data_IF_251583372164
#
_entry.id   IF_251583372164
#
_cell.length_a   1.000
_cell.length_b   1.000
_cell.length_c   1.000
_cell.angle_alpha   90.00
_cell.angle_beta   90.00
_cell.angle_gamma   90.00
#
_symmetry.space_group_name_H-M   'P 1'
#
loop_
_entity.id
_entity.type
_entity.pdbx_description
1 polymer ?
#
# COMPACT_ATOMS: atom_id res chain seq x y z
N UNK A 1 -4.85 -8.92 30.21
CA UNK A 1 -5.54 -7.87 31.18
C UNK A 1 -3.98 -6.45 31.02
N UNK A 2 -4.20 -5.96 30.14
CA UNK A 2 -3.62 -4.71 29.41
C UNK A 2 -3.95 -4.30 28.51
N UNK A 3 -4.30 -2.93 28.04
CA UNK A 3 -4.21 -1.83 28.56
C UNK A 3 -4.05 -0.57 27.78
N UNK A 4 -5.57 -0.49 26.88
CA UNK A 4 -5.76 0.57 26.33
C UNK A 4 -4.92 1.84 26.60
N UNK A 5 -3.94 2.39 25.92
CA UNK A 5 -3.72 3.43 25.70
C UNK A 5 -4.08 4.43 24.31
N UNK A 6 -5.04 5.73 24.59
CA UNK A 6 -5.01 6.52 23.71
C UNK A 6 -3.77 7.47 23.73
N UNK A 7 -3.41 7.48 22.03
CA UNK A 7 -2.25 8.36 21.11
C UNK A 7 -2.99 9.07 20.67
N UNK A 8 -2.00 10.42 21.08
CA UNK A 8 -2.68 11.89 20.17
C UNK A 8 -1.96 11.98 18.88
N UNK A 9 -2.60 12.26 17.96
CA UNK A 9 -2.20 12.78 16.50
C UNK A 9 -1.29 13.83 16.40
N UNK A 10 -0.06 13.60 16.45
CA UNK A 10 0.87 14.73 15.92
C UNK A 10 0.92 14.59 14.03
N UNK A 11 0.46 15.93 13.74
CA UNK A 11 0.47 16.22 12.49
C UNK A 11 2.24 16.53 11.85
N UNK A 12 2.54 15.73 11.93
CA UNK A 12 4.29 15.91 10.73
C UNK A 12 4.68 14.52 10.55
N UNK A 13 4.87 13.73 9.22
CA UNK A 13 5.67 12.74 9.19
C UNK A 13 5.39 11.29 9.67
N UNK A 14 4.40 11.02 8.77
CA UNK A 14 3.91 9.18 9.75
C UNK A 14 5.29 8.47 9.25
N UNK A 15 5.97 8.12 9.90
CA UNK A 15 6.84 6.90 10.53
C UNK A 15 6.33 5.97 11.85
N UNK A 16 5.42 5.06 11.53
CA UNK A 16 5.33 4.27 13.14
C UNK A 16 6.37 3.01 13.48
N UNK A 17 7.51 3.38 14.60
CA UNK A 17 8.20 2.36 15.13
C UNK A 17 6.81 1.61 15.85
N UNK A 18 7.11 0.39 15.92
CA UNK A 18 6.42 -0.85 17.07
C UNK A 18 7.80 -0.73 18.09
N UNK A 19 7.53 -0.10 19.37
CA UNK A 19 8.82 -0.24 20.50
C UNK A 19 9.08 -1.93 20.41
N UNK A 20 8.28 -3.23 19.74
CA UNK A 20 8.42 -4.34 20.16
C UNK A 20 9.45 -5.18 19.01
N UNK A 21 9.63 -4.44 17.81
CA UNK A 21 10.46 -4.59 16.76
C UNK A 21 10.81 -3.70 15.96
N UNK A 22 11.88 -2.75 16.06
CA UNK A 22 12.93 -2.04 15.36
C UNK A 22 12.96 -2.27 13.52
N UNK A 23 12.30 -3.50 13.36
CA UNK A 23 12.67 -3.92 11.81
C UNK A 23 11.22 -4.10 11.37
N UNK A 24 10.14 -3.85 12.27
CA UNK A 24 8.61 -3.68 11.39
C UNK A 24 7.95 -2.45 11.53
N UNK A 25 8.35 -1.91 10.39
CA UNK A 25 7.49 -0.99 9.69
C UNK A 25 6.36 -0.48 9.39
N UNK A 26 5.52 0.27 8.80
CA UNK A 26 4.12 0.16 8.33
C UNK A 26 4.03 1.73 7.81
N UNK A 27 3.67 1.63 6.34
CA UNK A 27 3.87 3.16 5.69
C UNK A 27 2.40 2.77 4.74
N UNK A 28 2.18 4.26 4.09
CA UNK A 28 0.92 4.48 3.43
C UNK A 28 1.68 5.03 2.23
N UNK A 29 1.36 4.36 1.12
CA UNK A 29 1.36 5.80 -0.69
C UNK A 29 -0.23 5.34 -1.12
N UNK A 30 0.21 6.85 -1.59
CA UNK A 30 -0.85 7.07 -2.37
C UNK A 30 -0.55 7.66 -3.78
N UNK A 31 -1.53 7.73 -5.01
CA UNK A 31 -1.30 7.91 -6.17
C UNK A 31 -2.91 7.94 -6.74
N UNK A 32 -2.87 9.83 -7.16
CA UNK A 32 -3.74 10.75 -8.07
C UNK A 32 -4.25 9.87 -8.69
N UNK A 33 -3.27 9.75 -9.73
CA UNK A 33 -3.94 8.89 -10.89
C UNK A 33 -4.24 7.44 -10.97
N UNK A 34 -5.30 7.56 -11.85
CA UNK A 34 -5.76 6.16 -12.04
C UNK A 34 -4.43 5.36 -12.38
N UNK A 35 -4.83 3.57 -11.89
CA UNK A 35 -3.62 2.80 -12.13
C UNK A 35 -4.14 1.92 -13.15
N UNK A 36 -3.22 0.95 -13.96
CA UNK A 36 -3.68 0.14 -14.42
C UNK A 36 -3.54 -0.86 -13.89
N UNK A 37 -4.70 -1.52 -13.87
CA UNK A 37 -4.58 -2.67 -12.66
C UNK A 37 -3.61 -4.11 -12.98
N UNK A 38 -3.45 -4.49 -14.00
CA UNK A 38 -2.31 -5.71 -14.09
C UNK A 38 -1.12 -4.96 -13.93
N UNK A 39 -0.73 -3.99 -14.58
CA UNK A 39 0.48 -3.54 -13.99
C UNK A 39 1.47 -3.00 -12.61
N UNK A 40 0.17 -2.65 -11.93
CA UNK A 40 0.36 -2.34 -11.01
C UNK A 40 0.35 -3.55 -9.52
N UNK A 41 -0.27 -4.62 -9.63
CA UNK A 41 -0.38 -6.26 -9.35
C UNK A 41 1.30 -6.57 -9.69
N UNK A 42 1.49 -6.84 -10.30
CA UNK A 42 2.94 -7.35 -11.21
C UNK A 42 4.32 -6.37 -10.85
N UNK A 43 4.03 -5.20 -10.05
CA UNK A 43 4.92 -4.02 -9.72
C UNK A 43 4.69 -5.10 -8.33
N UNK A 44 3.69 -5.07 -7.24
CA UNK A 44 3.46 -5.52 -6.32
C UNK A 44 4.29 -6.60 -5.74
N UNK A 45 3.96 -7.79 -7.16
CA UNK A 45 4.29 -9.21 -6.51
C UNK A 45 5.92 -8.66 -6.81
N UNK A 46 6.68 -7.69 -7.91
CA UNK A 46 8.13 -7.41 -7.81
C UNK A 46 8.61 -7.28 -6.57
N UNK A 47 8.03 -6.18 -5.95
CA UNK A 47 8.74 -5.42 -4.60
C UNK A 47 8.19 -6.37 -3.78
N UNK A 48 7.25 -7.58 -3.27
CA UNK A 48 6.90 -7.90 -2.25
C UNK A 48 7.78 -9.84 -2.44
N UNK A 49 8.64 -9.82 -3.59
CA UNK A 49 9.86 -10.68 -3.75
C UNK A 49 10.94 -10.06 -3.76
N UNK A 50 11.13 -8.71 -4.10
CA UNK A 50 12.70 -8.40 -3.84
C UNK A 50 13.06 -7.51 -2.01
N UNK A 51 11.86 -7.65 -1.82
CA UNK A 51 11.38 -6.84 0.17
C UNK A 51 10.92 -7.64 1.27
N UNK A 52 10.98 -7.60 1.69
CA UNK A 52 10.55 -8.08 3.27
C UNK A 52 9.25 -7.36 3.62
N UNK A 53 8.22 -7.44 2.44
CA UNK A 53 6.79 -7.02 2.60
C UNK A 53 6.03 -8.21 2.89
N UNK A 54 5.28 -8.24 4.00
CA UNK A 54 4.20 -8.84 4.63
C UNK A 54 3.17 -9.02 4.13
N UNK A 55 2.45 -7.88 4.11
CA UNK A 55 0.82 -7.92 3.55
C UNK A 55 1.33 -6.09 3.18
N UNK A 56 0.17 -6.04 2.14
CA UNK A 56 -0.13 -5.06 1.38
C UNK A 56 -1.91 -4.78 1.20
N UNK A 57 -2.40 -3.88 1.66
CA UNK A 57 -3.50 -3.33 1.21
C UNK A 57 -3.89 -2.21 0.72
N UNK A 58 -5.18 -2.16 0.69
CA UNK A 58 -5.87 -0.83 -0.03
C UNK A 58 -6.64 -0.65 -1.00
N UNK A 59 -7.24 0.22 -1.39
CA UNK A 59 -7.67 0.95 -2.72
C UNK A 59 -7.48 1.79 -3.98
N UNK A 60 -7.61 0.68 -4.58
CA UNK A 60 -6.78 1.75 -5.86
C UNK A 60 -7.85 2.25 -6.75
N UNK A 61 -8.03 3.41 -7.57
CA UNK A 61 -8.73 4.22 -8.72
C UNK A 61 -8.32 2.91 -9.70
N UNK A 62 -9.22 3.05 -11.00
CA UNK A 62 -8.46 2.56 -12.10
C UNK A 62 -9.14 3.29 -13.47
N UNK A 63 -8.93 3.05 -14.08
CA UNK A 63 -9.79 4.06 -15.73
C UNK A 63 -10.58 2.48 -16.11
N UNK A 64 -10.59 1.51 -15.42
CA UNK A 64 -11.42 0.62 -16.29
C UNK A 64 -12.39 -0.04 -15.79
N UNK A 65 -13.14 0.94 -14.27
CA UNK A 65 -14.71 0.86 -13.58
C UNK A 65 -13.86 1.98 -12.28
N UNK A 66 -15.65 2.38 -12.49
CA UNK A 66 -16.44 3.13 -11.77
C UNK A 66 -16.34 2.70 -10.31
N UNK A 67 -16.37 1.20 -10.31
CA UNK A 67 -15.92 1.22 -8.68
C UNK A 67 -14.38 0.86 -7.82
N UNK A 68 -14.46 1.01 -6.44
CA UNK A 68 -12.72 0.80 -6.76
C UNK A 68 -12.26 -0.88 -6.31
N UNK A 69 -10.80 -0.64 -6.99
CA UNK A 69 -10.02 -2.12 -7.18
C UNK A 69 -9.81 -2.36 -5.58
N UNK A 70 -10.46 -3.29 -5.03
CA UNK A 70 -9.95 -3.87 -3.49
C UNK A 70 -8.47 -4.78 -3.64
N UNK A 71 -7.39 -4.48 -2.99
CA UNK A 71 -6.33 -4.84 -3.35
C UNK A 71 -6.05 -5.35 -1.73
N UNK A 72 -5.14 -6.91 -2.21
CA UNK A 72 -4.89 -7.95 -0.99
C UNK A 72 -3.98 -8.51 -0.81
N UNK A 73 -2.88 -7.98 -0.69
CA UNK A 73 -1.75 -8.74 -0.48
C UNK A 73 -1.18 -9.39 1.01
N UNK A 74 -0.48 -10.96 0.25
CA UNK A 74 0.47 -11.17 1.29
C UNK A 74 1.90 -11.68 1.08
N UNK A 75 2.63 -11.20 1.47
CA UNK A 75 3.94 -11.55 0.46
C UNK A 75 3.93 -11.18 -1.20
N UNK A 76 4.20 -12.31 -1.61
CA UNK A 76 3.96 -11.87 -3.37
C UNK A 76 2.67 -12.55 -4.06
N UNK A 77 1.85 -12.92 -3.14
CA UNK A 77 0.27 -13.31 -3.73
C UNK A 77 -0.04 -12.08 -3.60
N UNK A 78 -0.82 -11.65 -4.34
CA UNK A 78 -1.49 -10.29 -4.32
C UNK A 78 -2.98 -10.67 -5.42
N UNK A 79 -4.01 -10.10 -4.77
CA UNK A 79 -5.03 -10.29 -5.67
C UNK A 79 -5.97 -9.00 -5.93
N UNK A 80 -6.47 -8.30 -6.80
CA UNK A 80 -6.91 -7.18 -7.60
C UNK A 80 -8.41 -7.64 -7.74
N UNK A 81 -9.36 -6.84 -7.04
CA UNK A 81 -10.59 -7.94 -7.35
C UNK A 81 -11.71 -6.09 -7.42
N UNK A 82 -12.53 -6.18 -8.35
CA UNK A 82 -13.51 -5.32 -8.44
C UNK A 82 -14.38 -5.07 -6.85
N UNK A 83 -14.41 -4.29 -5.96
CA UNK A 83 -15.49 -4.15 -4.77
C UNK A 83 -16.78 -3.77 -5.14
N UNK A 84 -17.72 -4.27 -5.14
CA UNK A 84 -19.45 -3.96 -5.79
C UNK A 84 -20.08 -2.73 -5.08
N UNK A 85 -19.48 -2.63 -4.00
CA UNK A 85 -20.63 -1.99 -3.01
C UNK A 85 -19.61 -0.71 -3.08
N UNK A 86 -17.98 -0.55 -3.50
CA UNK A 86 -17.37 1.28 -3.24
C UNK A 86 -17.02 1.61 -4.20
N UNK A 87 -17.95 3.09 -4.69
CA UNK A 87 -16.84 3.92 -5.56
C UNK A 87 -15.67 3.44 -5.98
N UNK A 88 -15.51 4.35 -6.92
CA UNK A 88 -13.85 4.58 -7.14
C UNK A 88 -13.14 5.69 -6.32
N UNK A 89 -12.42 5.55 -5.60
CA UNK A 89 -11.83 6.47 -4.58
C UNK A 89 -11.44 7.83 -5.41
N UNK A 90 -10.59 8.90 -5.06
CA UNK A 90 -10.65 9.93 -5.50
C UNK A 90 -9.25 9.94 -5.74
N UNK A 91 -8.20 8.91 -5.07
CA UNK A 91 -7.09 8.40 -5.41
C UNK A 91 -6.93 6.90 -5.04
N UNK A 92 -5.89 6.28 -5.51
CA UNK A 92 -5.39 5.04 -4.82
C UNK A 92 -4.77 5.40 -3.39
N UNK A 93 -4.86 4.31 -2.40
CA UNK A 93 -3.88 4.29 -1.15
C UNK A 93 -3.81 2.53 -1.13
N UNK A 94 -2.77 2.54 -0.58
CA UNK A 94 -2.15 1.43 0.18
C UNK A 94 -1.11 1.98 1.03
N UNK A 95 -1.72 0.73 2.31
CA UNK A 95 -0.60 -0.10 3.05
C UNK A 95 0.06 -0.96 3.17
N UNK A 96 1.46 -0.81 3.35
CA UNK A 96 2.46 -1.86 3.46
C UNK A 96 2.89 -1.92 4.81
N UNK A 97 3.16 -2.81 4.91
CA UNK A 97 3.72 -3.81 6.47
C UNK A 97 4.79 -4.68 5.83
N UNK A 98 6.01 -4.49 6.71
CA UNK A 98 7.29 -5.56 6.53
C UNK A 98 8.28 -5.18 7.07
N UNK A 99 9.68 -6.32 7.00
CA UNK A 99 10.47 -5.59 7.97
C UNK A 99 11.51 -4.88 6.92
N UNK A 100 12.26 -3.95 7.48
CA UNK A 100 13.39 -2.97 7.36
C UNK A 100 12.90 -2.70 5.97
N UNK A 101 12.00 -2.50 5.28
CA UNK A 101 10.74 -2.04 4.29
C UNK A 101 11.45 -0.56 4.02
N UNK A 102 11.68 -0.29 2.74
CA UNK A 102 12.01 1.10 2.31
C UNK A 102 10.70 2.02 1.55
N UNK A 103 10.29 2.91 2.28
CA UNK A 103 9.12 3.50 1.46
C UNK A 103 9.45 3.99 0.50
N UNK A 104 10.62 4.72 0.29
CA UNK A 104 11.07 5.38 -0.90
C UNK A 104 11.34 4.54 -1.95
N UNK A 105 11.60 2.95 -2.18
CA UNK A 105 12.04 2.08 -3.08
C UNK A 105 11.02 1.89 -3.43
N UNK A 106 9.73 1.27 -2.76
CA UNK A 106 8.81 0.83 -3.02
C UNK A 106 7.73 1.62 -3.94
N UNK A 107 7.94 2.91 -3.15
CA UNK A 107 7.28 4.05 -3.64
C UNK A 107 8.23 4.49 -5.52
N UNK A 108 9.12 4.19 -5.31
CA UNK A 108 10.16 4.36 -7.01
C UNK A 108 9.69 3.41 -8.10
N UNK A 109 9.38 2.30 -7.19
CA UNK A 109 9.46 1.10 -8.32
C UNK A 109 7.49 0.50 -8.78
N UNK A 110 6.81 1.06 -7.62
CA UNK A 110 5.25 1.22 -8.27
C UNK A 110 5.42 2.40 -9.49
N UNK A 111 5.95 3.84 -8.94
CA UNK A 111 5.95 4.93 -9.90
C UNK A 111 6.31 4.42 -11.63
N UNK A 112 8.14 3.87 -11.30
CA UNK A 112 8.43 3.46 -12.57
C UNK A 112 7.31 2.35 -13.37
N UNK A 113 6.86 1.40 -12.63
CA UNK A 113 6.43 0.20 -12.90
C UNK A 113 4.74 0.69 -14.08
N UNK A 114 3.95 1.10 -12.95
CA UNK A 114 2.52 1.96 -13.17
C UNK A 114 2.34 2.73 -14.22
N UNK A 115 3.84 4.20 -13.94
CA UNK A 115 3.85 5.52 -15.09
C UNK A 115 3.26 6.49 -14.60
N UNK A 116 2.53 5.92 -13.15
CA UNK A 116 1.80 7.16 -12.21
C UNK A 116 2.57 7.65 -10.95
N UNK A 117 2.75 8.74 -10.50
CA UNK A 117 3.54 9.02 -9.40
C UNK A 117 3.01 8.36 -7.85
N UNK A 118 3.79 7.74 -7.27
CA UNK A 118 3.30 6.96 -5.91
C UNK A 118 3.95 7.05 -4.98
N UNK A 119 3.73 8.18 -3.83
CA UNK A 119 4.35 9.22 -2.94
C UNK A 119 3.13 8.59 -1.21
#
# INVERSE_FOLDING_TARGET
>A
HSGLAAHSHGLATHKHFHEQDPGWLSFVLRSDAAQPAERLEAALREAAAGTAILRCKGYVRSDASELALLLQGVRARVTLSVDPLKPAPRRSELVFIGYHISRAEVAALLSVRTGAAWR
#
